data_IF_390537362412
#
_entry.id   IF_390537362412
#
_cell.length_a   1.000
_cell.length_b   1.000
_cell.length_c   1.000
_cell.angle_alpha   90.00
_cell.angle_beta   90.00
_cell.angle_gamma   90.00
#
_symmetry.space_group_name_H-M   'P 1'
#
loop_
_entity.id
_entity.type
_entity.pdbx_description
1 polymer ?
#
# COMPACT_ATOMS: atom_id res chain seq x y z
N UNK A 1 -11.26 10.39 -13.14
CA UNK A 1 -10.77 10.65 -12.47
C UNK A 1 -9.20 9.89 -12.00
N UNK A 2 -8.39 10.29 -12.79
CA UNK A 2 -6.71 9.79 -12.84
C UNK A 2 -6.20 9.69 -11.42
N UNK A 3 -5.77 8.66 -10.81
CA UNK A 3 -4.75 8.65 -9.57
C UNK A 3 -3.65 9.91 -9.69
N UNK A 4 -3.51 10.61 -9.11
CA UNK A 4 -2.40 11.68 -8.91
C UNK A 4 -0.98 10.82 -8.63
N UNK A 5 -0.28 10.71 -9.10
CA UNK A 5 1.06 9.65 -8.79
C UNK A 5 2.02 10.73 -8.20
N UNK A 6 2.27 12.21 -8.31
CA UNK A 6 2.86 13.01 -7.49
C UNK A 6 2.92 13.11 -5.80
N UNK A 7 1.33 13.28 -5.92
CA UNK A 7 0.59 13.46 -5.09
C UNK A 7 1.01 12.20 -3.83
N UNK A 8 0.67 10.99 -4.32
CA UNK A 8 0.85 9.59 -3.89
C UNK A 8 2.46 9.54 -3.36
N UNK A 9 3.12 9.24 -4.48
CA UNK A 9 4.80 9.24 -4.31
C UNK A 9 4.97 10.10 -3.47
N UNK A 10 4.49 11.57 -2.84
CA UNK A 10 5.30 12.31 -1.85
C UNK A 10 5.10 11.88 -0.20
N UNK A 11 3.78 11.25 -0.53
CA UNK A 11 3.43 10.73 0.95
C UNK A 11 4.82 9.72 1.22
N UNK A 12 4.97 9.15 2.69
CA UNK A 12 6.00 8.82 3.32
C UNK A 12 5.53 7.41 3.04
N UNK A 13 3.85 7.12 3.35
CA UNK A 13 3.59 5.62 3.42
C UNK A 13 2.41 5.75 2.08
N UNK A 14 1.98 4.70 1.42
CA UNK A 14 0.75 4.76 0.57
C UNK A 14 0.17 3.69 0.79
N UNK A 15 -0.80 3.36 0.63
CA UNK A 15 -1.96 2.13 0.81
C UNK A 15 -2.48 2.25 -0.36
N UNK A 16 -2.76 1.41 -1.27
CA UNK A 16 -3.44 0.79 -2.43
C UNK A 16 -4.71 -0.33 -2.45
N UNK A 17 -5.80 0.56 -2.75
CA UNK A 17 -6.74 -0.35 -2.41
C UNK A 17 -7.38 -0.68 -3.91
N UNK A 18 -7.49 -1.65 -4.34
CA UNK A 18 -7.79 -2.49 -5.62
C UNK A 18 -6.94 -3.21 -6.19
N UNK A 19 -7.44 -3.77 -7.44
CA UNK A 19 -6.44 -3.89 -8.93
C UNK A 19 -5.93 -3.13 -9.25
N UNK A 20 -7.09 -1.58 -9.55
CA UNK A 20 -6.94 -0.94 -10.66
C UNK A 20 -5.92 0.22 -10.19
N UNK A 21 -6.09 0.51 -8.82
CA UNK A 21 -4.86 1.44 -7.93
C UNK A 21 -3.63 0.89 -8.26
N UNK A 22 -3.58 -0.69 -7.54
CA UNK A 22 -2.31 -1.42 -7.90
C UNK A 22 -1.81 -1.02 -9.31
N UNK A 23 -2.45 -1.42 -10.03
CA UNK A 23 -1.66 -1.86 -11.30
C UNK A 23 -1.55 -0.10 -12.54
N UNK A 24 -2.36 0.91 -11.73
CA UNK A 24 -1.63 2.48 -12.53
C UNK A 24 -0.53 2.65 -11.65
N UNK A 25 -0.79 2.73 -10.20
CA UNK A 25 0.76 3.07 -9.58
C UNK A 25 1.86 2.55 -9.89
N UNK A 26 1.73 1.06 -9.91
CA UNK A 26 3.27 0.24 -10.21
C UNK A 26 3.08 0.89 -11.78
N UNK A 27 2.44 1.42 -12.70
CA UNK A 27 3.36 1.19 -13.61
C UNK A 27 4.01 2.93 -14.14
N UNK A 28 3.55 3.91 -13.35
CA UNK A 28 4.09 5.03 -13.36
C UNK A 28 5.61 5.18 -12.25
N UNK A 29 5.89 4.30 -11.44
CA UNK A 29 6.48 4.07 -10.21
C UNK A 29 7.39 3.14 -10.89
N UNK A 30 7.19 2.56 -12.03
CA UNK A 30 8.52 1.59 -12.37
C UNK A 30 9.25 2.35 -13.88
N UNK A 31 8.47 3.61 -14.36
CA UNK A 31 9.05 4.61 -15.04
C UNK A 31 10.20 5.43 -14.40
N UNK A 32 9.88 5.92 -12.76
CA UNK A 32 11.34 6.61 -12.18
C UNK A 32 12.50 5.54 -11.99
N UNK A 33 13.43 6.67 -12.74
CA UNK A 33 14.26 5.82 -13.00
C UNK A 33 15.27 6.07 -11.43
N UNK A 34 14.73 6.71 -10.41
CA UNK A 34 15.32 7.68 -9.45
C UNK A 34 15.19 7.16 -8.02
N UNK A 35 14.66 5.87 -8.65
CA UNK A 35 14.00 5.03 -7.17
C UNK A 35 14.40 3.48 -7.62
N UNK A 36 14.53 2.56 -6.15
CA UNK A 36 14.98 1.55 -6.27
C UNK A 36 13.20 0.39 -5.43
N UNK A 37 12.79 -0.65 -5.95
CA UNK A 37 11.78 -1.15 -5.41
C UNK A 37 12.28 -2.84 -4.64
N UNK A 38 11.46 -2.71 -3.14
CA UNK A 38 12.31 -4.00 -2.63
C UNK A 38 10.87 -4.41 -1.95
N UNK A 39 10.53 -5.66 -2.33
CA UNK A 39 9.39 -6.36 -1.85
C UNK A 39 9.58 -6.77 -0.53
N UNK A 40 8.76 -6.49 0.63
CA UNK A 40 9.55 -7.18 1.96
C UNK A 40 7.99 -8.08 2.01
N UNK A 41 8.38 -9.36 2.84
CA UNK A 41 7.61 -10.32 2.78
C UNK A 41 7.87 -10.75 4.42
N UNK A 42 6.52 -10.85 5.16
CA UNK A 42 6.40 -11.43 6.21
C UNK A 42 6.58 -12.79 6.23
N UNK A 43 7.27 -13.25 7.29
CA UNK A 43 7.41 -14.41 7.53
C UNK A 43 6.72 -15.77 8.02
N UNK A 44 5.47 -15.15 8.35
CA UNK A 44 4.09 -15.50 9.30
C UNK A 44 3.20 -15.94 8.20
N UNK A 45 2.81 -16.94 8.32
CA UNK A 45 1.30 -17.53 7.66
C UNK A 45 0.42 -17.60 8.64
N UNK A 46 -0.48 -16.30 7.84
CA UNK A 46 -1.59 -16.41 8.25
C UNK A 46 -2.73 -17.32 8.10
N UNK A 47 -3.60 -18.03 8.70
CA UNK A 47 -4.82 -18.81 7.75
C UNK A 47 -5.72 -18.29 7.37
N UNK A 48 -5.67 -17.02 7.81
CA UNK A 48 -6.97 -16.16 6.86
C UNK A 48 -6.54 -15.89 5.25
N UNK A 49 -4.93 -15.25 5.29
CA UNK A 49 -4.26 -15.11 3.69
C UNK A 49 -3.75 -15.87 3.58
N UNK A 50 -4.53 -16.22 2.12
CA UNK A 50 -3.57 -17.37 0.82
C UNK A 50 -2.38 -17.32 0.43
N UNK A 51 -2.13 -16.29 0.93
CA UNK A 51 -0.49 -15.42 0.49
C UNK A 51 -0.24 -14.83 1.88
N UNK A 52 1.75 -14.94 2.09
CA UNK A 52 2.29 -14.13 3.22
C UNK A 52 1.91 -12.82 2.63
N UNK A 53 1.56 -12.39 3.98
CA UNK A 53 1.63 -10.53 3.46
C UNK A 53 2.71 -9.71 2.83
N UNK A 54 2.83 -9.11 2.29
CA UNK A 54 3.75 -8.13 2.05
C UNK A 54 3.80 -7.45 1.89
N UNK A 55 4.66 -6.16 1.75
CA UNK A 55 4.83 -4.64 1.38
C UNK A 55 5.61 -4.03 0.85
N UNK A 56 5.80 -2.93 -0.04
CA UNK A 56 7.19 -2.48 -0.76
C UNK A 56 7.62 -1.92 0.06
N UNK A 57 9.12 -1.38 -0.29
CA UNK A 57 9.73 -0.22 0.72
C UNK A 57 10.40 0.74 -1.12
N UNK A 58 10.41 1.60 -1.14
CA UNK A 58 10.60 2.47 -2.00
C UNK A 58 12.17 3.31 -1.29
N UNK A 59 13.51 2.90 -2.17
CA UNK A 59 14.39 3.26 -1.73
C UNK A 59 14.71 4.83 -2.95
N UNK A 60 15.53 6.11 -2.43
CA UNK A 60 15.88 6.80 -3.53
C UNK A 60 17.41 6.10 -3.75
N UNK A 61 17.30 5.80 -5.08
CA UNK A 61 18.86 4.81 -5.51
C UNK A 61 20.09 5.98 -5.22
N UNK A 62 20.26 6.99 -5.10
CA UNK A 62 21.32 7.50 -5.19
C UNK A 62 21.68 7.97 -3.56
N UNK A 63 21.12 8.32 -2.76
CA UNK A 63 21.33 8.08 -1.18
C UNK A 63 21.13 7.14 -0.23
N UNK A 64 20.21 5.97 -0.92
CA UNK A 64 19.88 4.85 -0.05
C UNK A 64 19.15 4.78 0.77
N UNK A 65 18.41 6.05 0.75
CA UNK A 65 17.32 6.62 1.85
C UNK A 65 15.81 5.64 1.99
N UNK A 66 14.96 5.29 2.60
CA UNK A 66 13.88 5.12 2.80
C UNK A 66 13.04 6.30 1.75
N UNK A 67 11.89 5.91 1.00
CA UNK A 67 11.30 7.12 0.71
C UNK A 67 9.85 6.83 0.68
N UNK A 68 9.78 6.18 0.87
CA UNK A 68 8.16 5.84 1.23
C UNK A 68 8.00 3.83 1.48
N UNK A 69 7.10 3.59 1.98
CA UNK A 69 6.35 2.51 2.37
C UNK A 69 5.30 2.33 1.45
N UNK A 70 4.73 0.99 0.62
CA UNK A 70 3.92 1.16 -0.16
C UNK A 70 2.86 -0.03 0.14
N UNK A 71 2.21 -0.44 1.10
CA UNK A 71 0.83 -1.10 0.92
C UNK A 71 0.06 -1.31 0.23
N UNK A 72 -0.73 -2.98 -0.25
CA UNK A 72 -1.00 -3.41 -0.91
C UNK A 72 -2.95 -4.11 -0.22
N UNK A 73 -3.91 -4.09 -1.04
CA UNK A 73 -4.78 -4.84 -1.30
C UNK A 73 -5.57 -4.99 -2.47
N UNK A 74 -6.05 -6.22 -2.55
CA UNK A 74 -7.09 -6.40 -3.84
C UNK A 74 -8.66 -5.66 -3.19
N UNK A 75 -8.38 -6.27 -2.19
CA UNK A 75 -10.28 -6.41 -1.57
C UNK A 75 -10.58 -4.87 -0.68
N UNK A 76 -11.14 -3.93 -0.56
CA UNK A 76 -10.98 -3.38 0.94
C UNK A 76 -11.68 -3.97 1.74
N UNK A 77 -12.28 -4.93 1.37
CA UNK A 77 -12.86 -5.62 2.74
C UNK A 77 -11.63 -5.84 4.06
N UNK A 78 -10.42 -5.82 3.19
CA UNK A 78 -9.36 -6.41 4.36
C UNK A 78 -9.06 -5.23 5.34
N UNK A 79 -9.29 -3.84 4.78
CA UNK A 79 -9.16 -2.43 5.70
C UNK A 79 -10.49 -2.34 6.69
N UNK A 80 -11.74 -2.71 6.30
CA UNK A 80 -12.35 -2.04 6.79
C UNK A 80 -13.09 -2.56 8.01
N UNK A 81 -11.89 -3.73 9.11
CA UNK A 81 -12.50 -4.19 10.26
C UNK A 81 -12.11 -3.46 11.29
N UNK A 82 -11.86 -2.04 11.37
CA UNK A 82 -12.12 -0.86 12.22
C UNK A 82 -13.19 -0.65 12.67
N UNK A 83 -13.98 -0.41 11.78
CA UNK A 83 -15.48 0.15 12.11
C UNK A 83 -16.78 -0.66 13.36
N UNK A 84 -16.32 -1.86 13.50
CA UNK A 84 -17.30 -2.54 13.89
C UNK A 84 -17.07 -2.74 15.15
N UNK A 85 -16.39 -1.72 15.92
CA UNK A 85 -16.10 -1.41 17.55
C UNK A 85 -16.43 -0.30 17.94
N UNK A 86 -16.77 0.88 16.57
CA UNK A 86 -18.15 1.58 16.84
C UNK A 86 -19.71 1.17 17.29
N UNK A 87 -19.40 0.61 18.23
CA UNK A 87 -21.00 0.37 18.46
C UNK A 87 -21.89 1.73 19.35
N UNK A 88 -22.59 1.68 18.76
CA UNK A 88 -23.79 1.78 19.33
C UNK A 88 -24.03 2.85 20.08
N UNK A 89 -23.08 4.22 20.08
CA UNK A 89 -23.58 5.07 20.74
C UNK A 89 -24.26 6.30 20.09
N UNK A 90 -25.37 6.13 19.42
CA UNK A 90 -26.70 6.99 18.86
C UNK A 90 -27.70 6.25 19.17
N UNK A 91 -28.12 6.33 20.86
CA UNK A 91 -29.47 6.90 21.23
C UNK A 91 -29.84 8.22 21.20
N UNK A 92 -30.50 8.60 20.24
CA UNK A 92 -31.53 9.67 20.63
C UNK A 92 -32.60 9.21 19.89
#
# INVERSE_FOLDING_TARGET
>A
MGLSYDIMSSSPIALLIGKHCYKAFFQELNKDSSISLTMVKFKFKFSVFKTSPSFFVVYNKATREIKQLILYTYHASHFLYGLRSARLLLRT
#
